data_IF_305335369291
#
_entry.id   IF_305335369291
#
_cell.length_a   1.000
_cell.length_b   1.000
_cell.length_c   1.000
_cell.angle_alpha   90.00
_cell.angle_beta   90.00
_cell.angle_gamma   90.00
#
_symmetry.space_group_name_H-M   'P 1'
#
loop_
_entity.id
_entity.type
_entity.pdbx_description
1 polymer ?
#
# COMPACT_ATOMS: atom_id res chain seq x y z
N UNK A 1 27.51 -27.29 -0.61
CA UNK A 1 26.92 -25.95 -1.13
C UNK A 1 24.91 -26.37 -0.49
N UNK A 2 24.19 -27.53 -0.65
CA UNK A 2 23.13 -27.86 -0.70
C UNK A 2 22.84 -27.81 0.74
N UNK A 3 23.94 -28.62 1.54
CA UNK A 3 23.72 -28.86 2.74
C UNK A 3 23.62 -27.85 3.90
N UNK A 4 24.54 -26.73 3.37
CA UNK A 4 25.12 -25.47 3.91
C UNK A 4 23.47 -24.36 3.67
N UNK A 5 22.88 -24.19 2.61
CA UNK A 5 21.67 -23.58 2.28
C UNK A 5 20.50 -24.32 3.06
N UNK A 6 20.57 -25.95 3.22
CA UNK A 6 19.58 -26.70 4.09
C UNK A 6 19.65 -26.02 5.62
N UNK A 7 20.46 -26.31 5.98
CA UNK A 7 21.09 -25.96 7.84
C UNK A 7 20.91 -24.71 8.09
N UNK A 8 20.94 -23.75 7.09
CA UNK A 8 20.87 -22.12 7.12
C UNK A 8 19.07 -21.96 6.99
N UNK A 9 18.65 -22.34 6.25
CA UNK A 9 16.98 -22.71 6.40
C UNK A 9 16.28 -23.46 7.42
N UNK A 10 16.97 -24.55 8.33
CA UNK A 10 16.65 -25.01 9.28
C UNK A 10 16.62 -24.27 10.78
N UNK A 11 17.71 -23.64 10.96
CA UNK A 11 17.91 -22.23 12.16
C UNK A 11 17.48 -20.94 11.93
N UNK A 12 16.94 -20.23 10.81
CA UNK A 12 16.01 -19.54 10.54
C UNK A 12 14.71 -19.96 10.67
N UNK A 13 14.14 -20.63 10.72
CA UNK A 13 12.93 -21.63 11.33
C UNK A 13 13.09 -21.89 13.09
N UNK A 14 13.90 -22.05 12.94
CA UNK A 14 13.86 -22.34 14.61
C UNK A 14 13.91 -21.12 15.58
N UNK A 15 14.68 -20.02 14.86
CA UNK A 15 14.23 -18.46 15.54
C UNK A 15 12.86 -17.90 15.45
N UNK A 16 12.24 -18.52 14.84
CA UNK A 16 10.68 -17.83 14.81
C UNK A 16 9.57 -18.28 15.58
N UNK A 17 10.37 -19.42 16.67
CA UNK A 17 10.12 -19.88 17.81
C UNK A 17 9.64 -18.73 19.10
N UNK A 18 10.16 -17.71 19.06
CA UNK A 18 10.14 -16.87 20.33
C UNK A 18 8.92 -15.39 19.69
N UNK A 19 8.58 -15.40 18.95
CA UNK A 19 7.78 -14.08 17.79
C UNK A 19 6.56 -14.37 17.98
N UNK A 20 6.11 -14.70 19.06
CA UNK A 20 4.30 -14.60 19.01
C UNK A 20 4.16 -12.49 19.93
N UNK A 21 5.09 -12.09 20.10
CA UNK A 21 5.02 -10.27 19.98
C UNK A 21 5.48 -9.87 18.92
N UNK A 22 5.81 -9.87 17.79
CA UNK A 22 6.25 -9.53 16.55
C UNK A 22 5.54 -10.28 15.54
N UNK A 23 4.61 -9.86 14.41
CA UNK A 23 4.28 -10.06 13.39
C UNK A 23 4.68 -9.58 12.07
N UNK A 24 4.90 -9.89 11.21
CA UNK A 24 5.74 -9.93 9.91
C UNK A 24 4.26 -10.34 8.67
N UNK A 25 3.74 -9.22 8.37
CA UNK A 25 3.24 -9.78 7.13
C UNK A 25 3.38 -9.06 5.56
N UNK A 26 3.00 -9.49 4.67
CA UNK A 26 2.96 -8.79 3.46
C UNK A 26 1.49 -8.73 2.36
N UNK A 27 1.24 -7.59 1.65
CA UNK A 27 0.53 -7.57 1.15
C UNK A 27 0.16 -7.52 -0.57
N UNK A 28 -0.73 -8.17 -1.30
CA UNK A 28 -0.54 -7.62 -2.67
C UNK A 28 -2.10 -7.54 -2.94
N UNK A 29 -1.99 -5.86 -3.59
CA UNK A 29 -3.68 -5.62 -3.79
C UNK A 29 -3.21 -5.33 -5.22
N UNK A 30 -4.65 -4.12 -5.58
CA UNK A 30 -4.48 -2.88 -6.72
C UNK A 30 -4.76 -1.80 -6.59
N UNK A 31 -4.07 -1.10 -6.93
CA UNK A 31 -4.31 0.56 -6.86
C UNK A 31 -5.43 1.08 -7.66
N UNK A 32 -6.77 1.76 -7.23
CA UNK A 32 -7.80 2.68 -7.91
C UNK A 32 -7.41 4.16 -7.77
N UNK A 33 -7.22 5.04 -8.95
CA UNK A 33 -7.25 6.68 -8.65
C UNK A 33 -8.68 6.83 -8.82
N UNK A 34 -9.44 7.91 -8.09
CA UNK A 34 -11.30 8.53 -8.31
C UNK A 34 -10.80 10.12 -8.40
N UNK A 35 -10.88 10.84 -9.22
CA UNK A 35 -10.77 12.13 -9.34
C UNK A 35 -11.04 12.73 -10.74
N UNK A 36 -10.37 13.84 -10.90
CA UNK A 36 -10.53 14.49 -12.04
C UNK A 36 -10.80 13.57 -13.55
N UNK A 37 -9.30 12.90 -13.82
CA UNK A 37 -8.81 12.16 -14.64
C UNK A 37 -8.84 10.66 -14.56
N UNK A 38 -9.26 10.70 -15.54
CA UNK A 38 -9.18 9.37 -15.55
C UNK A 38 -10.88 8.56 -15.92
N UNK A 39 -11.14 7.03 -15.65
CA UNK A 39 -12.27 6.46 -15.39
C UNK A 39 -13.58 6.78 -14.68
N UNK A 40 -14.58 6.90 -15.14
CA UNK A 40 -15.96 7.12 -14.25
C UNK A 40 -16.38 6.30 -13.60
N UNK A 41 -15.81 4.84 -13.41
CA UNK A 41 -16.34 4.08 -12.79
C UNK A 41 -15.19 4.19 -11.16
N UNK A 42 -16.03 3.62 -10.35
CA UNK A 42 -15.49 3.85 -8.95
C UNK A 42 -14.44 2.36 -8.57
N UNK A 43 -15.00 1.45 -9.19
CA UNK A 43 -13.68 0.03 -8.73
C UNK A 43 -12.99 -0.03 -10.06
N UNK A 44 -12.24 0.57 -10.19
CA UNK A 44 -11.06 -0.27 -11.67
C UNK A 44 -9.87 -0.18 -10.96
N UNK A 45 -9.03 -0.94 -10.34
CA UNK A 45 -7.88 -1.16 -10.00
C UNK A 45 -6.90 -1.42 -11.21
N UNK A 46 -5.89 -0.34 -11.67
CA UNK A 46 -5.60 -0.31 -13.27
C UNK A 46 -3.69 -0.97 -13.08
N UNK A 47 -3.51 -0.62 -11.11
CA UNK A 47 -1.69 -0.97 -11.10
C UNK A 47 -1.71 -1.93 -10.01
N UNK A 48 -0.88 -3.07 -9.74
CA UNK A 48 -0.55 -3.33 -8.78
C UNK A 48 0.42 -2.62 -7.02
N UNK A 49 -0.04 -2.80 -6.40
CA UNK A 49 -0.12 -2.07 -5.20
C UNK A 49 0.63 -3.40 -4.12
N UNK A 50 1.98 -3.36 -4.02
CA UNK A 50 3.06 -4.20 -2.56
C UNK A 50 2.88 -3.87 -1.16
N UNK A 51 3.09 -4.38 -0.49
CA UNK A 51 3.28 -3.66 0.81
C UNK A 51 3.75 -4.94 2.20
N UNK A 52 4.20 -4.42 3.06
CA UNK A 52 5.02 -4.99 4.40
C UNK A 52 3.93 -4.42 5.74
N UNK A 53 3.82 -5.24 6.46
CA UNK A 53 3.17 -4.72 7.70
C UNK A 53 4.18 -5.31 8.84
N UNK A 54 4.86 -4.63 9.85
CA UNK A 54 5.08 -5.20 11.27
C UNK A 54 4.58 -4.82 12.30
N UNK A 55 3.87 -5.65 12.72
CA UNK A 55 2.89 -5.56 14.22
C UNK A 55 3.70 -5.84 15.14
N UNK A 56 3.62 -4.80 16.50
CA UNK A 56 4.19 -5.69 17.57
C UNK A 56 3.11 -5.31 18.59
N UNK A 57 2.71 -6.85 19.21
CA UNK A 57 1.65 -7.34 20.19
C UNK A 57 2.56 -6.89 21.49
N UNK A 58 2.05 -5.52 22.25
CA UNK A 58 2.30 -5.25 23.30
C UNK A 58 1.52 -5.73 24.19
N UNK A 59 0.28 -6.12 24.41
CA UNK A 59 -0.49 -6.87 25.25
C UNK A 59 -1.85 -7.43 24.29
N UNK A 60 -2.62 -8.29 24.88
CA UNK A 60 -3.50 -9.03 24.23
C UNK A 60 -4.82 -7.81 23.80
N UNK A 61 -4.84 -6.71 24.48
CA UNK A 61 -5.71 -5.67 23.57
C UNK A 61 -5.08 -4.58 22.91
N UNK A 62 -3.65 -4.54 22.82
CA UNK A 62 -2.97 -3.08 22.01
C UNK A 62 -2.01 -3.92 21.65
N UNK A 63 -1.36 -3.09 20.39
CA UNK A 63 -0.78 -3.97 19.01
C UNK A 63 0.12 -2.30 18.35
N UNK A 64 1.09 -2.36 18.12
CA UNK A 64 1.97 -1.38 17.54
C UNK A 64 1.95 -1.54 16.14
N UNK A 65 1.34 -1.00 14.94
CA UNK A 65 1.93 -1.22 13.64
C UNK A 65 2.44 -0.29 13.12
N UNK A 66 3.46 -1.15 11.90
CA UNK A 66 3.92 -0.05 11.16
C UNK A 66 3.69 -0.84 9.89
N UNK A 67 3.59 -0.06 8.73
CA UNK A 67 3.34 -0.45 7.28
C UNK A 67 4.12 -0.05 6.37
N UNK A 68 4.73 -0.31 5.21
CA UNK A 68 4.82 0.26 4.21
C UNK A 68 4.39 -0.29 2.65
N UNK A 69 3.73 0.65 1.74
CA UNK A 69 3.21 0.22 0.83
C UNK A 69 3.98 1.02 -0.29
N UNK A 70 3.93 0.21 -1.12
CA UNK A 70 4.36 0.74 -3.03
C UNK A 70 3.25 0.81 -3.77
N UNK A 71 3.25 1.28 -4.97
CA UNK A 71 1.92 1.45 -5.50
C UNK A 71 2.36 2.34 -7.02
N UNK A 72 1.70 1.94 -8.13
CA UNK A 72 2.16 3.13 -9.21
C UNK A 72 -0.16 3.56 -9.31
N UNK A 73 -0.04 5.10 -8.78
CA UNK A 73 -1.35 5.41 -9.48
C UNK A 73 -1.25 5.93 -10.86
N UNK A 74 -2.19 5.59 -11.61
CA UNK A 74 -2.13 5.73 -12.80
C UNK A 74 -3.96 6.15 -13.14
N UNK A 75 -3.80 6.96 -14.17
CA UNK A 75 -5.42 7.68 -14.84
C UNK A 75 -5.31 8.11 -16.13
N UNK A 76 -6.28 7.71 -16.93
CA UNK A 76 -6.33 8.26 -18.60
C UNK A 76 -7.91 8.11 -18.70
N UNK A 77 -8.12 9.06 -19.26
CA UNK A 77 -9.30 10.28 -19.55
C UNK A 77 -9.79 9.24 -20.87
N UNK A 78 -8.91 8.41 -21.77
CA UNK A 78 -9.60 7.65 -22.66
C UNK A 78 -10.31 6.57 -22.22
N UNK A 79 -10.31 6.09 -20.66
CA UNK A 79 -11.05 5.25 -20.12
C UNK A 79 -12.36 5.17 -19.57
N UNK A 80 -12.54 7.06 -19.77
CA UNK A 80 -13.54 7.23 -19.17
C UNK A 80 -14.69 7.17 -20.13
N UNK A 81 -16.00 7.05 -19.58
CA UNK A 81 -17.28 7.31 -20.15
C UNK A 81 -17.88 8.61 -20.27
N UNK A 82 -17.24 9.84 -19.91
CA UNK A 82 -17.57 11.03 -20.08
C UNK A 82 -16.77 11.52 -21.66
N UNK A 83 -17.47 12.20 -22.96
CA UNK A 83 -17.04 12.49 -24.02
C UNK A 83 -16.35 13.58 -23.75
N UNK A 84 -16.99 14.50 -22.74
CA UNK A 84 -15.96 15.39 -22.08
C UNK A 84 -13.73 15.32 -21.79
N UNK A 85 -14.31 14.25 -20.86
CA UNK A 85 -12.55 13.61 -20.11
C UNK A 85 -12.11 13.14 -21.82
N UNK A 86 -12.93 12.26 -22.43
CA UNK A 86 -12.18 11.86 -23.94
C UNK A 86 -11.39 12.61 -24.37
N UNK A 87 -11.92 13.91 -25.04
CA UNK A 87 -11.89 14.68 -25.66
C UNK A 87 -10.35 15.96 -24.91
N UNK A 88 -10.45 15.91 -23.61
CA UNK A 88 -10.02 16.38 -22.90
C UNK A 88 -8.32 15.54 -23.11
N UNK A 89 -8.31 14.28 -23.06
CA UNK A 89 -7.31 13.44 -23.11
C UNK A 89 -6.00 13.24 -21.88
N UNK A 90 -6.59 13.85 -20.89
CA UNK A 90 -5.36 13.66 -19.66
C UNK A 90 -5.11 12.85 -19.93
N UNK A 91 -3.66 12.11 -19.12
CA UNK A 91 -3.26 10.74 -18.46
C UNK A 91 -1.93 11.21 -17.77
N UNK A 92 -1.91 10.61 -16.77
CA UNK A 92 -1.09 10.41 -15.20
C UNK A 92 -0.24 9.37 -14.95
N UNK A 93 0.63 8.95 -14.53
CA UNK A 93 1.04 7.70 -13.72
C UNK A 93 2.16 8.06 -13.29
N UNK A 94 2.16 7.92 -11.58
CA UNK A 94 2.55 8.53 -10.61
C UNK A 94 3.00 7.13 -9.60
N UNK A 95 4.55 7.09 -9.21
CA UNK A 95 4.85 6.09 -7.97
C UNK A 95 4.80 6.74 -6.80
N UNK A 96 3.64 5.96 -5.71
CA UNK A 96 3.46 6.45 -4.45
C UNK A 96 4.26 4.83 -3.89
N UNK A 97 4.66 6.15 -2.35
CA UNK A 97 5.48 5.58 -1.43
C UNK A 97 4.41 5.68 -0.01
N UNK A 98 3.95 5.09 0.63
CA UNK A 98 3.43 5.36 1.52
C UNK A 98 3.74 4.43 2.97
N UNK A 99 4.02 5.27 3.85
CA UNK A 99 5.48 4.78 5.12
C UNK A 99 3.55 5.36 6.18
N UNK A 100 3.48 4.27 7.04
CA UNK A 100 2.32 4.33 8.20
C UNK A 100 2.86 4.08 9.57
N UNK A 101 2.68 4.40 10.93
CA UNK A 101 2.60 3.75 12.56
C UNK A 101 1.42 4.20 13.35
N UNK A 102 0.98 3.47 13.55
CA UNK A 102 -0.35 3.48 14.32
C UNK A 102 -0.45 2.28 15.55
N UNK A 103 -1.50 2.47 16.07
CA UNK A 103 -2.39 1.30 17.28
C UNK A 103 -3.48 0.74 17.05
N UNK A 104 -3.60 -0.29 17.11
CA UNK A 104 -4.75 -1.29 16.91
C UNK A 104 -4.78 -1.46 18.86
N UNK A 105 -6.54 -1.24 18.87
CA UNK A 105 -6.74 -1.43 20.25
C UNK A 105 -8.26 -2.86 20.07
N UNK A 106 -7.77 -4.25 20.52
CA UNK A 106 -8.59 -4.95 19.95
C UNK A 106 -9.54 -5.16 21.62
N UNK A 107 -11.11 -5.36 20.91
CA UNK A 107 -11.78 -5.31 21.96
C UNK A 107 -12.20 -6.48 23.06
N UNK A 108 -11.90 -7.39 22.43
CA UNK A 108 -11.38 -9.06 23.00
C UNK A 108 -10.27 -8.50 23.56
N UNK A 109 -9.96 -9.78 24.08
CA UNK A 109 -8.40 -10.10 24.33
C UNK A 109 -8.08 -11.21 23.31
N UNK A 110 -7.25 -11.11 22.61
CA UNK A 110 -6.70 -12.04 21.34
C UNK A 110 -5.13 -12.09 21.99
N UNK A 111 -5.37 -13.64 22.48
CA UNK A 111 -3.72 -14.56 22.78
C UNK A 111 -3.43 -15.42 21.75
N UNK A 112 -2.31 -15.40 21.19
CA UNK A 112 -1.95 -16.18 20.38
C UNK A 112 -1.47 -17.79 21.22
N UNK A 113 -1.43 -17.31 22.38
CA UNK A 113 -0.41 -18.34 22.84
C UNK A 113 -1.24 -19.66 23.31
N UNK A 114 -2.66 -19.40 23.17
CA UNK A 114 -3.93 -20.32 23.62
C UNK A 114 -4.55 -21.41 22.57
N UNK A 115 -3.43 -21.37 21.43
CA UNK A 115 -3.83 -22.49 20.35
C UNK A 115 -5.49 -22.24 19.88
N UNK A 116 -6.39 -21.90 20.54
CA UNK A 116 -7.56 -21.56 20.33
C UNK A 116 -7.82 -20.53 19.15
N UNK A 117 -8.44 -20.62 18.09
CA UNK A 117 -8.43 -19.71 16.88
C UNK A 117 -9.44 -18.86 17.35
N UNK A 118 -9.16 -17.19 17.66
CA UNK A 118 -9.92 -16.11 18.05
C UNK A 118 -9.91 -14.96 17.15
N UNK A 119 -11.30 -14.61 17.15
CA UNK A 119 -11.74 -13.51 16.44
C UNK A 119 -11.93 -12.31 17.49
N UNK A 120 -11.13 -11.07 16.86
CA UNK A 120 -11.68 -9.94 17.59
C UNK A 120 -11.68 -8.58 16.90
N UNK A 121 -13.07 -7.90 16.63
CA UNK A 121 -13.14 -7.05 16.34
C UNK A 121 -12.26 -5.74 17.29
N UNK A 122 -11.26 -5.04 15.91
CA UNK A 122 -10.74 -3.91 16.39
C UNK A 122 -10.86 -2.40 16.21
N UNK A 123 -10.13 -1.11 16.20
CA UNK A 123 -10.28 -0.11 16.37
C UNK A 123 -8.26 0.09 15.72
N UNK A 124 -8.24 0.26 14.36
CA UNK A 124 -6.86 0.95 14.46
C UNK A 124 -7.02 2.33 13.86
N UNK A 125 -5.98 3.03 14.58
CA UNK A 125 -5.64 4.87 14.68
C UNK A 125 -3.93 4.99 14.43
N UNK A 126 -3.83 5.72 13.79
CA UNK A 126 -2.27 6.27 12.86
C UNK A 126 -2.32 7.59 11.96
N UNK A 127 -0.99 7.33 11.75
CA UNK A 127 -0.30 8.62 11.34
C UNK A 127 0.13 7.89 9.80
N UNK A 128 -0.23 8.44 8.50
CA UNK A 128 0.96 8.12 7.64
C UNK A 128 1.75 9.16 6.94
N UNK A 129 2.53 8.97 6.32
CA UNK A 129 3.28 9.92 4.94
C UNK A 129 2.90 9.56 3.81
N UNK A 130 3.02 10.30 2.83
CA UNK A 130 3.01 10.01 1.41
C UNK A 130 4.03 10.48 0.80
N UNK A 131 5.15 10.00 -0.09
CA UNK A 131 5.80 10.40 -0.70
C UNK A 131 5.38 9.88 -2.06
N UNK A 132 5.33 10.98 -3.34
CA UNK A 132 4.93 11.34 -4.61
C UNK A 132 5.61 11.86 -5.18
N UNK A 133 6.02 12.21 -6.57
CA UNK A 133 6.39 13.10 -7.52
C UNK A 133 5.40 14.11 -7.45
N UNK A 134 5.96 14.94 -7.61
CA UNK A 134 4.93 16.07 -8.47
C UNK A 134 4.85 16.37 -9.79
N UNK A 135 3.66 16.88 -10.44
CA UNK A 135 3.50 16.59 -11.67
C UNK A 135 3.07 17.91 -12.08
N UNK A 136 3.88 18.89 -13.10
CA UNK A 136 3.55 20.33 -13.21
C UNK A 136 2.84 20.24 -15.04
N UNK A 137 1.78 21.09 -15.07
CA UNK A 137 1.60 20.70 -16.56
C UNK A 137 1.78 22.08 -16.98
N UNK A 138 2.60 22.04 -18.04
CA UNK A 138 2.65 23.57 -18.93
C UNK A 138 2.10 23.69 -19.48
N UNK A 139 1.19 24.71 -19.63
CA UNK A 139 0.55 25.51 -19.90
C UNK A 139 0.12 25.78 -21.24
N UNK A 140 1.61 25.72 -21.95
CA UNK A 140 1.82 26.46 -23.24
C UNK A 140 1.70 26.51 -24.60
N UNK A 141 1.36 24.81 -25.06
CA UNK A 141 0.31 24.56 -26.27
C UNK A 141 -1.10 24.00 -25.74
N UNK A 142 -1.59 24.52 -26.18
CA UNK A 142 -2.90 24.21 -26.44
C UNK A 142 -3.62 23.85 -27.39
N UNK A 143 -2.18 23.04 -28.44
CA UNK A 143 -2.11 22.23 -29.74
C UNK A 143 -0.77 21.37 -29.62
N UNK A 144 -1.14 20.24 -29.40
CA UNK A 144 0.04 19.02 -29.78
C UNK A 144 0.94 19.13 -28.92
N UNK A 145 1.40 18.02 -28.15
CA UNK A 145 2.36 17.59 -27.56
C UNK A 145 2.06 17.41 -25.80
N UNK A 146 1.98 16.58 -25.34
CA UNK A 146 1.83 15.83 -23.81
C UNK A 146 3.58 16.52 -23.19
N UNK A 147 3.78 17.50 -22.60
CA UNK A 147 5.24 17.17 -22.14
C UNK A 147 5.02 17.26 -21.10
N UNK A 148 5.56 16.02 -20.26
CA UNK A 148 5.81 16.03 -19.07
C UNK A 148 7.01 16.57 -18.39
N UNK A 149 6.90 17.30 -17.74
CA UNK A 149 8.16 17.98 -17.31
C UNK A 149 7.83 17.21 -15.53
N UNK A 150 8.77 16.31 -15.52
CA UNK A 150 9.52 15.63 -14.18
C UNK A 150 10.17 16.83 -13.45
N UNK A 151 9.90 17.73 -12.46
CA UNK A 151 10.19 18.52 -11.97
C UNK A 151 11.01 17.72 -10.63
N UNK A 152 12.26 17.54 -10.82
CA UNK A 152 12.87 17.15 -9.24
C UNK A 152 13.24 18.12 -8.30
N UNK A 153 12.34 18.11 -7.24
CA UNK A 153 12.44 19.06 -6.14
C UNK A 153 13.58 18.04 -5.19
#
# INVERSE_FOLDING_TARGET
>A
MKLFLSSACILLISSLSFSQIYEIGGYVGGSNFIGDVGSTIYINPKKPAYGGILKWNRSPRHSYRASLIYTTLSADDIDSNDPRRKLRGYSFSAGVLEASLGIEFNFLDFDLHTGVPMSTPYIYTGISMINHPNFYFSSTDLVSEKTRSNAFG
#
